data_IF_747012008785
#
_entry.id   IF_747012008785
#
_cell.length_a   1.000
_cell.length_b   1.000
_cell.length_c   1.000
_cell.angle_alpha   90.00
_cell.angle_beta   90.00
_cell.angle_gamma   90.00
#
_symmetry.space_group_name_H-M   'P 1'
#
loop_
_entity.id
_entity.type
_entity.pdbx_description
1 polymer ?
#
# COMPACT_ATOMS: atom_id res chain seq x y z
N UNK A 1 22.76 13.08 49.15
CA UNK A 1 23.04 12.81 46.95
C UNK A 1 22.52 11.85 46.63
N UNK A 2 21.14 11.38 46.35
CA UNK A 2 21.13 10.60 45.74
C UNK A 2 20.09 9.77 44.42
N UNK A 3 19.10 11.67 44.79
CA UNK A 3 17.98 11.48 43.73
C UNK A 3 18.66 11.60 42.27
N UNK A 4 19.17 12.16 41.49
CA UNK A 4 18.98 12.79 40.43
C UNK A 4 20.09 11.53 39.30
N UNK A 5 20.60 10.27 39.77
CA UNK A 5 20.96 9.49 38.76
C UNK A 5 19.81 8.27 38.71
N UNK A 6 18.67 7.91 39.65
CA UNK A 6 17.42 7.13 39.38
C UNK A 6 16.47 7.90 37.96
N UNK A 7 16.08 9.22 37.96
CA UNK A 7 15.74 10.28 36.67
C UNK A 7 16.13 10.16 35.19
N UNK A 8 17.62 9.55 35.57
CA UNK A 8 18.20 9.69 34.09
C UNK A 8 18.08 8.07 33.55
N UNK A 9 18.14 7.34 34.03
CA UNK A 9 17.97 5.84 33.94
C UNK A 9 16.28 5.74 33.13
N UNK A 10 15.60 6.21 33.64
CA UNK A 10 13.84 6.34 33.65
C UNK A 10 13.70 6.89 32.43
N UNK A 11 14.34 7.73 31.95
CA UNK A 11 14.02 8.64 31.18
C UNK A 11 14.68 7.81 29.53
N UNK A 12 16.15 7.41 29.75
CA UNK A 12 16.81 6.81 28.52
C UNK A 12 15.68 5.55 27.98
N UNK A 13 15.52 4.47 29.57
CA UNK A 13 14.53 3.44 28.87
C UNK A 13 13.17 3.91 28.12
N UNK A 14 12.60 4.91 28.60
CA UNK A 14 11.25 5.50 27.76
C UNK A 14 11.75 6.06 26.47
N UNK A 15 12.51 6.72 26.32
CA UNK A 15 13.06 6.90 24.87
C UNK A 15 13.46 5.75 23.96
N UNK A 16 14.01 4.54 24.83
CA UNK A 16 14.82 3.37 23.61
C UNK A 16 13.16 2.69 23.20
N UNK A 17 11.89 2.80 24.21
CA UNK A 17 10.69 1.72 24.43
C UNK A 17 9.66 3.12 22.75
N UNK A 18 9.62 3.98 23.08
CA UNK A 18 9.19 4.73 22.38
C UNK A 18 9.94 4.73 20.58
N UNK A 19 11.40 4.58 20.74
CA UNK A 19 12.01 4.64 19.73
C UNK A 19 11.66 3.08 18.46
N UNK A 20 11.92 2.25 19.59
CA UNK A 20 11.77 0.49 19.17
C UNK A 20 10.46 0.26 18.37
N UNK A 21 9.46 1.25 18.91
CA UNK A 21 7.83 1.07 18.38
C UNK A 21 7.72 2.03 17.34
N UNK A 22 8.49 2.47 16.90
CA UNK A 22 8.60 3.55 15.28
C UNK A 22 9.10 3.06 14.38
N UNK A 23 9.80 2.00 14.79
CA UNK A 23 10.42 0.78 14.21
C UNK A 23 9.87 -0.11 13.68
N UNK A 24 8.59 -0.73 13.65
CA UNK A 24 7.67 -1.69 12.83
C UNK A 24 6.39 -1.63 12.58
N UNK A 25 5.88 -0.44 12.97
CA UNK A 25 4.57 -0.12 12.54
C UNK A 25 4.16 0.51 11.20
N UNK A 26 4.26 -0.71 10.58
CA UNK A 26 3.35 -0.24 9.06
C UNK A 26 1.97 -0.33 9.07
N UNK A 27 1.70 0.96 8.90
CA UNK A 27 0.14 1.35 8.50
C UNK A 27 -0.17 0.89 7.59
N UNK A 28 -1.98 0.42 7.60
CA UNK A 28 -2.72 0.33 6.61
C UNK A 28 -2.85 1.09 5.43
N UNK A 29 -2.65 1.00 4.08
CA UNK A 29 -3.17 1.75 3.22
C UNK A 29 -4.38 0.78 2.31
N UNK A 30 -4.80 2.18 1.64
CA UNK A 30 -5.63 1.88 -0.28
C UNK A 30 -4.93 2.19 -0.76
N UNK A 31 -4.63 1.46 -2.31
CA UNK A 31 -4.51 1.87 -3.12
C UNK A 31 -5.47 2.28 -4.39
N UNK A 32 -5.51 3.47 -4.31
CA UNK A 32 -6.48 3.86 -5.28
C UNK A 32 -5.68 4.79 -6.87
N UNK A 33 -6.27 4.09 -7.28
CA UNK A 33 -6.24 5.03 -9.01
C UNK A 33 -6.78 5.94 -9.32
N UNK A 34 -6.01 6.95 -9.63
CA UNK A 34 -6.45 8.01 -9.85
C UNK A 34 -6.69 8.75 -10.93
N UNK A 35 -6.02 7.65 -12.53
CA UNK A 35 -6.87 7.66 -13.44
C UNK A 35 -8.38 7.28 -13.59
N UNK A 36 -8.74 6.10 -13.09
CA UNK A 36 -10.33 6.05 -13.03
C UNK A 36 -11.23 6.79 -12.06
N UNK A 37 -10.21 7.43 -11.08
CA UNK A 37 -11.29 8.48 -10.41
C UNK A 37 -11.50 9.50 -11.31
N UNK A 38 -10.30 9.87 -11.61
CA UNK A 38 -10.62 11.37 -13.19
C UNK A 38 -11.38 10.70 -14.09
N UNK A 39 -11.73 9.85 -14.50
CA UNK A 39 -12.68 9.20 -15.64
C UNK A 39 -14.04 8.44 -15.49
N UNK A 40 -14.09 8.66 -13.99
CA UNK A 40 -15.29 8.02 -13.15
C UNK A 40 -15.75 7.03 -13.76
N UNK A 41 -14.82 5.93 -14.13
CA UNK A 41 -14.80 4.70 -14.95
C UNK A 41 -15.45 3.44 -14.10
N UNK A 42 -15.61 3.99 -12.31
CA UNK A 42 -16.53 2.96 -11.32
C UNK A 42 -16.54 3.69 -10.30
N UNK A 43 -17.75 3.40 -9.56
CA UNK A 43 -17.91 4.16 -8.49
C UNK A 43 -16.38 3.69 -7.03
N UNK A 44 -15.76 2.44 -7.85
CA UNK A 44 -14.42 2.03 -6.92
C UNK A 44 -13.17 2.09 -7.46
N UNK A 45 -12.33 3.12 -7.13
CA UNK A 45 -10.64 2.76 -7.59
C UNK A 45 -10.18 2.21 -6.83
N UNK A 46 -10.16 1.58 -6.12
CA UNK A 46 -9.34 0.49 -5.10
C UNK A 46 -8.75 -0.45 -5.68
N UNK A 47 -7.41 -0.62 -5.63
CA UNK A 47 -7.10 -2.05 -5.53
C UNK A 47 -7.28 -3.16 -4.88
N UNK A 48 -8.26 -4.38 -5.29
CA UNK A 48 -8.42 -5.55 -5.04
C UNK A 48 -8.03 -6.95 -5.26
N UNK A 49 -8.10 -7.44 -4.40
CA UNK A 49 -7.81 -8.63 -4.47
C UNK A 49 -8.59 -10.37 -4.56
N UNK A 50 -8.82 -10.43 -6.08
CA UNK A 50 -9.55 -11.80 -6.45
C UNK A 50 -9.18 -12.57 -5.43
N UNK A 51 -9.88 -13.68 -4.90
CA UNK A 51 -10.08 -14.94 -3.96
C UNK A 51 -10.65 -15.95 -4.58
N UNK A 52 -9.85 -17.21 -4.61
CA UNK A 52 -10.79 -18.50 -4.94
C UNK A 52 -11.23 -19.01 -3.66
N UNK A 53 -12.77 -20.13 -4.04
CA UNK A 53 -13.11 -20.77 -2.73
C UNK A 53 -12.42 -21.17 -1.96
N UNK A 54 -10.79 -21.64 -1.91
CA UNK A 54 -10.05 -21.57 -1.01
C UNK A 54 -9.85 -20.51 -0.23
N UNK A 55 -9.75 -19.34 -0.53
CA UNK A 55 -9.49 -18.21 -0.14
C UNK A 55 -8.06 -17.21 -0.75
N UNK A 56 -7.40 -18.06 -1.61
CA UNK A 56 -6.26 -18.09 -2.00
C UNK A 56 -6.04 -17.14 -2.89
N UNK A 57 -5.26 -15.94 -3.30
CA UNK A 57 -5.48 -14.67 -3.55
C UNK A 57 -4.89 -15.59 -5.17
N UNK A 58 -6.16 -14.68 -6.34
CA UNK A 58 -5.97 -15.62 -7.92
C UNK A 58 -6.07 -14.80 -8.84
N UNK A 59 -6.24 -13.55 -8.06
CA UNK A 59 -5.92 -11.96 -9.37
C UNK A 59 -5.94 -10.75 -8.32
N UNK A 60 -5.83 -9.90 -9.22
CA UNK A 60 -5.54 -7.74 -8.63
C UNK A 60 -6.57 -7.27 -9.68
N UNK A 61 -7.46 -6.37 -9.13
CA UNK A 61 -8.56 -5.21 -10.29
C UNK A 61 -8.30 -4.18 -9.45
N UNK A 62 -8.87 -2.89 -10.25
CA UNK A 62 -8.85 -2.17 -9.26
C UNK A 62 -10.77 -2.17 -10.48
N UNK A 63 -11.46 -2.39 -9.84
CA UNK A 63 -13.07 -2.65 -10.75
C UNK A 63 -13.62 -2.78 -9.75
N UNK A 64 -13.42 -2.93 -8.40
CA UNK A 64 -14.60 -3.29 -6.88
C UNK A 64 -15.65 -2.73 -7.32
N UNK A 65 -16.94 -3.11 -7.63
CA UNK A 65 -18.49 -3.22 -8.25
C UNK A 65 -18.80 -2.06 -6.61
N UNK A 66 -18.33 -2.44 -5.08
CA UNK A 66 -18.96 -1.89 -3.56
C UNK A 66 -17.60 -1.67 -2.97
N UNK A 67 -17.46 -0.35 -2.78
CA UNK A 67 -16.21 0.04 -1.19
C UNK A 67 -16.80 -1.06 -0.21
N UNK A 68 -17.77 -1.25 0.14
CA UNK A 68 -18.28 -1.94 1.46
C UNK A 68 -17.72 -3.16 1.66
N UNK A 69 -17.46 -4.17 0.67
CA UNK A 69 -16.44 -5.04 1.17
C UNK A 69 -15.37 -5.09 1.80
N UNK A 70 -15.34 -5.73 2.89
CA UNK A 70 -13.87 -5.18 4.01
C UNK A 70 -13.16 -5.46 3.98
N UNK A 71 -12.03 -7.03 3.37
CA UNK A 71 -11.06 -7.43 4.08
C UNK A 71 -9.95 -7.46 2.38
N UNK A 72 -10.53 -7.42 1.47
CA UNK A 72 -9.60 -8.07 0.16
C UNK A 72 -9.01 -6.80 -0.43
N UNK A 73 -8.98 -5.39 -0.06
CA UNK A 73 -8.54 -4.32 -0.37
C UNK A 73 -7.35 -3.49 0.19
N UNK A 74 -6.80 -4.13 1.77
CA UNK A 74 -5.99 -3.23 2.65
C UNK A 74 -4.82 -4.32 2.46
N UNK A 75 -3.79 -3.23 1.99
CA UNK A 75 -2.44 -3.40 2.15
C UNK A 75 -1.96 -3.10 3.83
N UNK A 76 -1.02 -3.56 4.63
CA UNK A 76 0.13 -3.28 5.35
C UNK A 76 1.14 -2.92 4.87
N UNK A 77 1.06 -1.41 4.59
CA UNK A 77 2.31 -0.76 3.44
C UNK A 77 3.73 -1.04 4.85
N UNK A 78 5.07 -1.55 4.97
CA UNK A 78 6.40 -1.56 5.17
C UNK A 78 7.19 -0.56 4.31
N UNK A 79 7.52 0.93 4.88
CA UNK A 79 8.28 1.64 4.16
C UNK A 79 9.70 1.40 4.44
N UNK A 80 10.73 1.96 3.73
CA UNK A 80 12.11 1.72 3.79
C UNK A 80 12.95 2.67 3.02
N UNK A 81 13.58 3.68 3.64
CA UNK A 81 14.65 4.01 2.99
C UNK A 81 15.86 3.76 3.07
N UNK A 82 16.53 4.42 1.62
CA UNK A 82 17.74 3.82 1.21
C UNK A 82 18.44 5.26 0.92
N UNK A 83 19.71 5.33 0.18
CA UNK A 83 20.23 6.63 -0.27
C UNK A 83 19.94 6.27 -1.75
N UNK A 84 19.07 5.65 -2.29
CA UNK A 84 18.67 5.52 -3.18
C UNK A 84 17.38 5.99 -3.61
N UNK A 85 16.57 6.04 -2.39
CA UNK A 85 14.91 6.78 -2.51
C UNK A 85 14.06 5.71 -1.19
N UNK A 86 12.91 6.24 -1.06
CA UNK A 86 11.97 5.49 -0.41
C UNK A 86 11.07 3.81 -1.28
N UNK A 87 11.09 2.98 -0.68
CA UNK A 87 10.57 1.64 -1.06
C UNK A 87 9.66 1.37 0.03
N UNK A 88 8.35 0.67 -0.71
CA UNK A 88 7.44 0.29 -0.18
C UNK A 88 7.39 -1.05 -0.46
N UNK A 89 6.97 -1.67 0.65
CA UNK A 89 6.74 -3.65 0.54
C UNK A 89 4.70 -3.27 0.73
N UNK A 90 4.36 -4.05 -0.06
CA UNK A 90 2.65 -4.27 0.24
C UNK A 90 2.56 -5.60 0.78
N UNK A 91 2.20 -5.55 1.83
CA UNK A 91 1.48 -6.92 2.82
C UNK A 91 0.02 -7.04 2.79
N UNK A 92 -0.54 -8.35 1.83
CA UNK A 92 -2.10 -8.53 2.25
C UNK A 92 -2.39 -8.33 3.56
N UNK A 93 -3.82 -7.37 3.89
CA UNK A 93 -3.77 -7.29 5.21
C UNK A 93 -4.62 -8.80 5.81
N UNK A 94 -5.22 -9.24 4.86
CA UNK A 94 -6.14 -10.65 4.85
C UNK A 94 -4.89 -11.65 5.65
N UNK A 95 -3.78 -11.66 4.92
CA UNK A 95 -2.78 -12.92 5.41
C UNK A 95 -1.58 -12.39 4.64
N UNK A 96 -0.89 -11.95 5.61
CA UNK A 96 0.27 -11.06 6.08
C UNK A 96 1.76 -11.79 5.41
N UNK A 97 1.03 -13.60 4.80
CA UNK A 97 2.12 -14.17 4.48
C UNK A 97 2.54 -13.73 2.72
N UNK A 98 1.32 -12.90 2.40
CA UNK A 98 1.35 -12.56 0.87
C UNK A 98 1.92 -11.18 0.21
N UNK A 99 2.99 -11.24 -0.48
CA UNK A 99 3.32 -10.04 -0.99
C UNK A 99 2.92 -9.42 -2.81
N UNK A 100 2.73 -8.34 -2.35
CA UNK A 100 2.44 -7.73 -4.00
C UNK A 100 3.78 -8.15 -4.34
N UNK A 101 4.17 -8.20 -6.01
CA UNK A 101 5.20 -9.48 -6.46
C UNK A 101 4.81 -8.94 -7.56
N UNK A 102 6.21 -8.11 -8.36
CA UNK A 102 6.40 -7.84 -9.98
C UNK A 102 6.79 -9.33 -9.90
N UNK A 103 6.42 -9.55 -11.19
CA UNK A 103 7.01 -11.06 -12.11
C UNK A 103 7.67 -10.22 -13.44
N UNK A 104 8.91 -10.69 -13.99
CA UNK A 104 9.38 -10.78 -15.35
C UNK A 104 8.65 -11.22 -15.84
N UNK A 105 8.02 -12.20 -15.54
CA UNK A 105 7.56 -13.39 -16.46
C UNK A 105 5.76 -13.45 -16.13
N UNK A 106 5.00 -13.72 -17.04
CA UNK A 106 3.19 -13.42 -17.29
C UNK A 106 2.96 -12.94 -16.53
N UNK A 107 2.02 -12.99 -15.62
CA UNK A 107 1.21 -12.03 -15.09
C UNK A 107 1.93 -10.86 -14.12
N UNK A 108 2.18 -9.42 -14.97
CA UNK A 108 3.29 -8.51 -14.22
C UNK A 108 3.24 -8.36 -12.42
N UNK A 109 1.78 -8.28 -12.37
CA UNK A 109 1.40 -8.42 -10.31
C UNK A 109 0.93 -9.16 -9.72
N UNK A 110 1.36 -9.53 -9.60
CA UNK A 110 0.38 -10.91 -8.42
C UNK A 110 0.75 -10.74 -7.05
N UNK A 111 0.04 -11.28 -5.99
CA UNK A 111 0.08 -11.98 -4.92
C UNK A 111 0.87 -13.32 -4.13
N UNK A 112 1.69 -12.83 -3.86
CA UNK A 112 2.57 -14.28 -3.79
C UNK A 112 3.05 -14.66 -2.36
N UNK A 113 3.39 -16.09 -1.91
CA UNK A 113 4.24 -16.46 -0.52
C UNK A 113 5.57 -16.25 -0.65
N UNK A 114 6.44 -14.82 -0.77
CA UNK A 114 7.77 -15.77 -1.09
C UNK A 114 8.74 -16.25 -0.07
N UNK A 115 9.34 -16.79 -0.42
CA UNK A 115 10.43 -17.38 0.77
C UNK A 115 11.38 -16.34 1.69
N UNK A 116 11.68 -15.17 1.08
CA UNK A 116 12.20 -13.74 1.63
C UNK A 116 12.05 -12.56 0.92
N UNK A 117 11.97 -11.44 0.96
CA UNK A 117 11.55 -10.39 0.58
C UNK A 117 12.50 -10.20 -0.55
N UNK A 118 12.65 -9.99 -2.02
CA UNK A 118 13.67 -9.92 -2.78
C UNK A 118 13.02 -8.19 -3.31
N UNK A 119 13.85 -8.11 -4.81
CA UNK A 119 13.53 -6.82 -5.35
C UNK A 119 12.12 -6.92 -5.86
N UNK A 120 11.65 -8.11 -6.40
CA UNK A 120 10.28 -8.15 -7.26
C UNK A 120 9.31 -7.90 -6.16
N UNK A 121 9.17 -7.52 -4.74
CA UNK A 121 8.29 -7.30 -4.15
C UNK A 121 8.81 -5.99 -3.16
N UNK A 122 10.05 -5.09 -3.95
CA UNK A 122 9.97 -3.98 -3.56
C UNK A 122 9.63 -2.78 -4.63
N UNK A 123 8.83 -1.96 -4.57
CA UNK A 123 8.51 -0.75 -5.40
C UNK A 123 9.20 0.34 -4.41
N UNK A 124 9.79 1.05 -5.70
CA UNK A 124 10.28 2.66 -5.53
C UNK A 124 8.97 3.51 -5.43
N UNK A 125 8.70 4.42 -4.14
CA UNK A 125 7.51 5.14 -4.23
C UNK A 125 8.48 6.90 -4.62
N UNK A 126 7.72 7.27 -5.73
CA UNK A 126 7.96 8.53 -6.40
C UNK A 126 6.70 9.47 -6.47
N UNK A 127 7.19 10.24 -5.65
CA UNK A 127 6.24 11.71 -5.40
C UNK A 127 6.11 12.44 -7.10
N UNK A 128 4.47 12.25 -7.42
CA UNK A 128 4.22 12.86 -8.74
C UNK A 128 3.16 14.26 -8.65
N UNK A 129 3.91 15.44 -9.19
CA UNK A 129 3.74 16.84 -9.40
C UNK A 129 2.62 16.73 -10.66
N UNK A 130 1.37 15.91 -10.70
CA UNK A 130 0.51 16.42 -11.66
C UNK A 130 -0.87 16.82 -11.19
N UNK A 131 -1.16 17.96 -12.64
CA UNK A 131 -2.83 18.65 -12.44
C UNK A 131 -3.74 17.67 -11.96
N UNK A 132 -4.71 17.93 -11.33
CA UNK A 132 -5.73 16.91 -10.57
C UNK A 132 -5.20 15.91 -10.10
N UNK A 133 -4.14 15.68 -8.96
CA UNK A 133 -3.72 14.42 -8.50
C UNK A 133 -2.77 14.97 -7.39
N UNK A 134 -2.80 16.18 -6.20
CA UNK A 134 -2.29 16.57 -5.41
C UNK A 134 -1.94 15.09 -4.41
N UNK A 135 -1.13 14.79 -4.12
CA UNK A 135 -0.39 13.47 -3.33
C UNK A 135 -0.59 12.22 -3.85
N UNK A 136 -0.86 12.17 -5.12
CA UNK A 136 -0.17 11.19 -5.83
C UNK A 136 1.02 10.47 -5.75
N UNK A 137 1.40 9.12 -5.87
CA UNK A 137 2.59 8.94 -5.96
C UNK A 137 2.64 7.97 -7.07
N UNK A 138 3.78 7.51 -7.91
CA UNK A 138 4.06 6.52 -8.94
C UNK A 138 5.00 5.54 -8.00
N UNK A 139 4.31 4.22 -8.49
CA UNK A 139 4.80 3.13 -7.73
C UNK A 139 6.19 1.69 -8.80
N UNK A 140 7.18 2.10 -8.70
CA UNK A 140 8.00 1.46 -9.46
C UNK A 140 8.60 0.44 -9.20
N UNK A 141 8.26 -0.83 -9.79
CA UNK A 141 9.04 -2.14 -9.58
C UNK A 141 10.54 -2.03 -9.71
N UNK A 142 10.63 -2.86 -8.45
CA UNK A 142 12.78 -2.45 -8.60
C UNK A 142 13.18 -4.15 -9.66
N UNK A 143 12.36 -5.03 -9.64
CA UNK A 143 12.63 -5.98 -10.15
C UNK A 143 12.71 -5.73 -11.74
N UNK A 144 11.29 -5.14 -12.39
CA UNK A 144 10.75 -4.63 -13.86
C UNK A 144 11.41 -3.46 -14.28
N UNK A 145 11.50 -2.26 -13.60
CA UNK A 145 11.52 -1.32 -13.80
C UNK A 145 10.19 -0.78 -14.22
N UNK A 146 9.72 -1.04 -14.22
CA UNK A 146 8.19 -0.78 -14.56
C UNK A 146 7.18 -0.38 -13.24
N UNK A 147 6.58 0.49 -13.51
CA UNK A 147 5.45 1.28 -12.99
C UNK A 147 4.27 0.81 -12.93
N UNK A 148 3.58 0.70 -11.49
CA UNK A 148 2.27 0.00 -11.76
C UNK A 148 1.37 0.70 -12.38
N UNK A 149 0.46 0.15 -13.14
CA UNK A 149 -0.48 1.22 -13.71
C UNK A 149 -2.13 0.28 -13.86
N UNK A 150 -3.13 1.03 -14.57
CA UNK A 150 -4.33 0.73 -14.41
C UNK A 150 -4.52 1.07 -15.54
N UNK A 151 -5.47 -0.33 -16.19
CA UNK A 151 -6.07 -0.09 -17.82
C UNK A 151 -7.63 1.06 -17.28
N UNK A 152 -8.34 0.86 -18.82
CA UNK A 152 -10.15 2.05 -18.28
C UNK A 152 -11.10 0.55 -18.04
N UNK A 153 -10.18 -0.43 -17.80
CA UNK A 153 -11.31 -1.09 -17.50
C UNK A 153 -11.07 -2.12 -16.19
N UNK A 154 -9.90 -1.13 -15.29
CA UNK A 154 -9.32 -1.19 -14.22
C UNK A 154 -8.19 -2.48 -14.08
N UNK A 155 -7.70 -3.70 -14.95
CA UNK A 155 -7.41 -4.48 -14.83
C UNK A 155 -5.71 -3.68 -14.62
N UNK A 156 -5.04 -4.38 -14.11
CA UNK A 156 -3.70 -4.04 -13.78
C UNK A 156 -2.53 -4.47 -14.49
N UNK A 157 -2.13 -3.40 -15.12
CA UNK A 157 -1.15 -3.54 -16.09
C UNK A 157 0.44 -2.91 -15.79
N UNK A 158 1.32 -2.42 -16.62
CA UNK A 158 2.59 -2.40 -16.27
C UNK A 158 3.22 -1.33 -17.52
N UNK A 159 3.88 -0.23 -16.79
CA UNK A 159 4.08 0.89 -18.14
C UNK A 159 5.36 1.05 -17.90
N UNK A 160 6.71 1.68 -18.71
CA UNK A 160 7.90 2.31 -18.46
C UNK A 160 7.82 3.69 -18.65
N UNK A 161 6.74 4.52 -18.80
CA UNK A 161 6.47 5.71 -18.99
C UNK A 161 5.23 6.30 -18.01
N UNK A 162 6.78 7.13 -16.38
CA UNK A 162 5.85 7.67 -15.28
C UNK A 162 5.00 8.43 -15.46
N UNK A 163 4.49 9.05 -17.11
CA UNK A 163 4.24 10.32 -17.29
C UNK A 163 2.72 10.16 -17.26
N UNK A 164 2.48 8.93 -17.64
CA UNK A 164 0.65 8.37 -17.64
C UNK A 164 0.04 8.56 -16.65
N UNK A 165 -1.62 9.00 -16.67
CA UNK A 165 -2.19 9.12 -15.10
C UNK A 165 -2.28 7.78 -15.17
N UNK A 166 -2.34 6.54 -15.94
CA UNK A 166 -2.57 5.26 -15.50
C UNK A 166 -1.77 4.96 -14.76
N UNK A 167 -0.40 5.61 -14.25
CA UNK A 167 0.31 5.20 -13.01
C UNK A 167 0.37 6.15 -11.54
N UNK A 168 -0.68 6.70 -12.05
CA UNK A 168 -0.83 7.62 -10.49
C UNK A 168 -1.94 6.64 -9.47
N UNK A 169 -1.20 6.53 -8.52
CA UNK A 169 -1.62 5.63 -7.12
C UNK A 169 -1.82 7.13 -5.81
N UNK A 170 -3.05 6.60 -5.24
CA UNK A 170 -3.07 7.40 -4.11
C UNK A 170 -3.40 6.17 -2.94
N UNK A 171 -2.19 6.53 -2.17
CA UNK A 171 -2.07 5.58 -0.72
C UNK A 171 -2.69 6.43 0.46
N UNK A 172 -4.10 6.05 0.24
CA UNK A 172 -4.94 6.72 1.69
C UNK A 172 -4.85 5.45 2.84
N UNK A 173 -3.76 6.33 3.79
CA UNK A 173 -4.00 5.91 5.35
C UNK A 173 -5.68 5.49 5.74
N UNK A 174 -5.78 3.77 6.35
CA UNK A 174 -6.75 3.66 6.49
C UNK A 174 -6.54 3.61 8.05
N UNK A 175 -7.14 5.01 8.77
CA UNK A 175 -6.90 5.29 10.08
C UNK A 175 -7.69 4.42 10.86
N UNK A 176 -6.95 3.74 12.15
CA UNK A 176 -8.08 2.76 12.99
C UNK A 176 -9.26 3.48 13.81
N UNK A 177 -8.83 4.85 14.37
CA UNK A 177 -9.56 5.38 14.42
C UNK A 177 -10.98 6.31 13.87
N UNK A 178 -10.71 6.50 12.38
CA UNK A 178 -11.76 6.22 11.62
C UNK A 178 -12.98 4.96 11.44
N UNK A 179 -11.86 3.63 11.18
CA UNK A 179 -12.54 2.33 11.25
C UNK A 179 -13.95 2.77 12.43
N UNK A 180 -13.02 2.73 13.64
CA UNK A 180 -13.84 2.68 14.80
C UNK A 180 -14.87 3.72 15.04
N UNK A 181 -14.96 5.14 14.42
CA UNK A 181 -16.00 6.72 14.70
C UNK A 181 -16.81 5.69 13.85
N UNK A 182 -16.57 5.44 12.30
CA UNK A 182 -17.15 4.63 11.28
C UNK A 182 -18.60 3.45 12.09
N UNK A 183 -17.99 2.74 12.72
CA UNK A 183 -18.86 1.24 13.39
C UNK A 183 -19.47 2.13 14.05
N UNK A 184 -19.64 3.32 15.25
CA UNK A 184 -20.31 3.93 16.01
C UNK A 184 -21.49 4.90 15.79
N UNK A 185 -20.93 5.51 14.31
CA UNK A 185 -21.45 6.68 14.19
C UNK A 185 -22.26 6.39 12.66
N UNK A 186 -23.85 6.54 12.58
CA UNK A 186 -24.18 5.59 11.72
C UNK A 186 -24.13 6.86 10.39
N UNK A 187 -23.16 7.08 9.40
CA UNK A 187 -22.86 7.64 8.39
C UNK A 187 -22.86 7.15 7.49
N UNK A 188 -23.81 7.51 6.87
CA UNK A 188 -23.60 6.72 5.73
C UNK A 188 -22.68 7.18 4.48
N UNK A 189 -21.57 6.85 3.94
CA UNK A 189 -20.51 7.08 2.85
C UNK A 189 -20.94 7.21 2.24
#
# INVERSE_FOLDING_TARGET
MGYKMVSMVLFLSLVYLCYNQALVSGKVYFLRSAFRQKYQLSDCNLLKVDVNSQGVPSGLSFTATCCSTPKQKHFKVVFSTSSRGLTATFQWLHNTTYYLTARTTGNPLVLERPPSITDSQKFLVKSTRTPGCIDCVSLQSKATNKYLATSTTGVVTTTTNRNLNSVLIRLDVCDKSYIAICKYINIMC
#
